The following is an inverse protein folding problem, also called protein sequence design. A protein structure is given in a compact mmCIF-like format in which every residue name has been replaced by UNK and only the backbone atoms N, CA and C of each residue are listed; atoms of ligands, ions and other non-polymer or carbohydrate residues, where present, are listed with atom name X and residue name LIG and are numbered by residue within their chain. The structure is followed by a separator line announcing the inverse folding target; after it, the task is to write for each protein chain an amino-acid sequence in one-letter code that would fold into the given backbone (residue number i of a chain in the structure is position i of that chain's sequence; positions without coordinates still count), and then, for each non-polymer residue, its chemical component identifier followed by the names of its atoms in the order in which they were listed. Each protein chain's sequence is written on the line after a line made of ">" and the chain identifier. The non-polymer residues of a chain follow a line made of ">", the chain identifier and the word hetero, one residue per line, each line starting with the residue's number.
data_IF_174347519807
#
_entry.id   IF_174347519807
#
_cell.length_a   1.000
_cell.length_b   1.000
_cell.length_c   1.000
_cell.angle_alpha   90.00
_cell.angle_beta   90.00
_cell.angle_gamma   90.00
#
_symmetry.space_group_name_H-M   'P 1'
#
loop_
_entity.id
_entity.type
_entity.pdbx_description
1 polymer ?
#
# COMPACT_ATOMS: atom_id res chain seq x y z
N UNK A 1 -23.66 -11.79 -9.60
CA UNK A 1 -23.48 -10.32 -8.43
C UNK A 1 -21.86 -10.18 -8.76
N UNK A 2 -21.71 -8.58 -9.25
CA UNK A 2 -20.33 -8.55 -9.73
C UNK A 2 -19.60 -8.29 -8.34
N UNK A 3 -18.19 -8.69 -8.14
CA UNK A 3 -17.21 -8.26 -7.46
C UNK A 3 -17.39 -7.06 -6.59
N UNK A 4 -17.70 -5.83 -7.32
CA UNK A 4 -17.44 -4.59 -6.57
C UNK A 4 -18.83 -4.47 -5.86
N UNK A 5 -20.16 -4.92 -6.45
CA UNK A 5 -21.63 -4.77 -6.01
C UNK A 5 -21.55 -5.50 -4.48
N UNK A 6 -20.94 -7.03 -4.60
CA UNK A 6 -20.76 -7.93 -3.05
C UNK A 6 -20.08 -7.08 -2.66
N UNK A 7 -18.77 -6.48 -2.62
CA UNK A 7 -17.48 -5.63 -1.91
C UNK A 7 -18.06 -4.39 -1.21
N UNK A 8 -18.88 -3.83 -2.17
CA UNK A 8 -19.69 -2.12 -1.48
C UNK A 8 -21.14 -2.69 -0.62
N UNK A 9 -21.26 -3.74 -1.34
CA UNK A 9 -22.83 -3.71 -0.18
C UNK A 9 -22.30 -4.40 1.03
N UNK A 10 -22.94 -5.97 1.14
CA UNK A 10 -22.07 -7.41 2.33
C UNK A 10 -20.94 -6.42 2.61
N UNK A 11 -19.72 -6.26 1.95
CA UNK A 11 -18.73 -6.49 2.59
C UNK A 11 -18.21 -4.96 3.03
N UNK A 12 -19.58 -3.65 2.94
CA UNK A 12 -18.89 -2.54 3.79
C UNK A 12 -19.78 -2.21 5.22
N UNK A 13 -20.07 -3.53 5.93
CA UNK A 13 -20.80 -3.82 6.71
C UNK A 13 -20.80 -5.25 7.71
N UNK A 14 -20.23 -5.91 6.55
CA UNK A 14 -19.30 -7.23 7.41
C UNK A 14 -17.79 -6.98 8.14
N UNK A 15 -18.10 -7.15 9.01
CA UNK A 15 -16.96 -7.02 10.42
C UNK A 15 -15.41 -7.85 9.89
N UNK A 16 -14.66 -8.01 9.22
CA UNK A 16 -13.33 -9.08 9.51
C UNK A 16 -13.24 -9.95 10.35
N UNK A 17 -13.18 -9.64 11.50
CA UNK A 17 -13.71 -10.42 12.67
C UNK A 17 -14.47 -9.87 13.89
N UNK A 18 -14.41 -10.74 14.60
CA UNK A 18 -16.13 -10.48 15.92
C UNK A 18 -15.21 -10.38 17.10
N UNK A 19 -13.66 -10.69 16.90
CA UNK A 19 -12.93 -10.13 17.92
C UNK A 19 -11.81 -10.60 18.00
N UNK A 20 -10.74 -10.61 18.64
CA UNK A 20 -9.21 -11.26 18.86
C UNK A 20 -9.41 -12.44 19.26
N UNK A 21 -10.00 -13.33 19.60
CA UNK A 21 -9.86 -14.98 19.79
C UNK A 21 -9.75 -15.65 18.24
N UNK A 22 -9.40 -15.48 17.39
CA UNK A 22 -9.08 -16.06 16.05
C UNK A 22 -8.22 -17.41 16.54
N UNK A 23 -7.80 -18.36 15.77
CA UNK A 23 -7.37 -19.41 15.35
C UNK A 23 -6.69 -18.92 14.01
N UNK A 24 -5.11 -18.73 13.88
CA UNK A 24 -4.52 -18.81 12.41
C UNK A 24 -4.22 -19.85 12.20
N UNK A 25 -4.79 -20.38 10.56
CA UNK A 25 -4.15 -21.57 10.13
C UNK A 25 -3.91 -21.31 8.72
N UNK A 26 -3.26 -22.26 8.45
CA UNK A 26 -2.53 -22.25 6.61
C UNK A 26 -4.13 -22.67 5.68
N UNK A 27 -4.33 -22.09 4.65
CA UNK A 27 -5.66 -23.26 3.57
C UNK A 27 -4.73 -24.06 3.09
N UNK A 28 -5.42 -25.18 2.67
CA UNK A 28 -5.29 -26.18 2.07
C UNK A 28 -4.60 -26.08 0.68
N UNK A 29 -4.76 -25.04 0.32
CA UNK A 29 -4.34 -24.33 -0.96
C UNK A 29 -3.36 -23.88 -1.04
N UNK A 30 -2.19 -23.35 0.15
CA UNK A 30 -0.98 -22.97 0.51
C UNK A 30 0.00 -23.84 0.07
N UNK A 31 0.82 -23.05 -1.16
CA UNK A 31 1.64 -23.58 -2.00
C UNK A 31 3.06 -22.65 -1.25
N UNK A 32 3.86 -23.76 -0.95
CA UNK A 32 5.52 -23.42 -0.19
C UNK A 32 6.01 -22.31 -1.45
N UNK A 33 6.16 -23.31 -2.24
CA UNK A 33 6.70 -22.74 -3.56
C UNK A 33 6.44 -21.34 -4.40
N UNK A 34 5.29 -21.28 -4.48
CA UNK A 34 4.26 -19.92 -4.90
C UNK A 34 4.53 -18.90 -3.67
N UNK A 35 4.64 -19.32 -2.70
CA UNK A 35 4.82 -18.73 -1.55
C UNK A 35 6.28 -17.92 -1.33
N UNK A 36 7.51 -19.00 -1.22
CA UNK A 36 9.14 -18.33 -1.65
C UNK A 36 9.17 -17.89 -2.44
N UNK A 37 8.31 -18.17 -3.81
CA UNK A 37 8.73 -17.05 -5.17
C UNK A 37 7.91 -15.85 -5.09
N UNK A 38 6.73 -15.74 -4.45
CA UNK A 38 5.98 -14.59 -4.73
C UNK A 38 7.46 -13.34 -3.43
N UNK A 39 7.71 -13.93 -2.40
CA UNK A 39 9.10 -13.35 -1.82
C UNK A 39 9.97 -13.16 -2.31
N UNK A 40 10.54 -13.60 -3.10
CA UNK A 40 11.62 -13.72 -3.86
C UNK A 40 11.42 -12.15 -5.33
N UNK A 41 10.38 -12.03 -5.35
CA UNK A 41 9.82 -11.35 -6.76
C UNK A 41 9.51 -9.97 -6.10
N UNK A 42 9.13 -9.67 -4.47
CA UNK A 42 9.50 -8.56 -3.91
C UNK A 42 10.60 -8.06 -3.72
N UNK A 43 11.64 -9.06 -3.73
CA UNK A 43 13.21 -8.57 -3.25
C UNK A 43 13.83 -8.16 -4.37
N UNK A 44 13.45 -8.98 -5.68
CA UNK A 44 13.55 -8.70 -7.05
C UNK A 44 13.38 -7.49 -7.58
N UNK A 45 12.27 -6.66 -6.96
CA UNK A 45 11.97 -5.59 -7.33
C UNK A 45 11.82 -4.79 -6.39
N UNK A 46 12.58 -4.55 -5.31
CA UNK A 46 12.42 -3.98 -3.87
C UNK A 46 12.45 -2.69 -4.15
N UNK A 47 12.69 -1.63 -4.62
CA UNK A 47 12.68 -0.18 -5.28
C UNK A 47 11.56 -0.20 -5.36
N UNK A 48 11.00 -0.86 -6.93
CA UNK A 48 9.65 -0.51 -7.41
C UNK A 48 8.42 -1.06 -6.72
N UNK A 49 8.27 -1.94 -5.57
CA UNK A 49 7.77 -2.58 -4.37
C UNK A 49 7.82 -1.50 -3.26
N UNK A 50 8.33 -1.37 -3.06
CA UNK A 50 8.58 0.17 -1.54
C UNK A 50 7.76 1.36 -2.47
N UNK A 51 7.80 1.83 -4.09
CA UNK A 51 7.36 3.00 -4.18
C UNK A 51 5.64 2.91 -4.46
N UNK A 52 5.77 1.59 -4.93
CA UNK A 52 4.15 0.79 -4.93
C UNK A 52 3.54 0.53 -3.76
N UNK A 53 4.41 1.07 -2.94
CA UNK A 53 3.43 1.09 -1.28
C UNK A 53 3.59 1.82 -0.88
N UNK A 54 3.83 3.07 -1.14
CA UNK A 54 4.18 4.04 -0.72
C UNK A 54 2.58 4.82 -1.55
N UNK A 55 2.53 4.89 -2.71
CA UNK A 55 1.39 5.00 -3.81
C UNK A 55 0.24 4.37 -2.90
N UNK A 56 -0.16 3.34 -2.93
CA UNK A 56 -1.31 2.43 -2.24
C UNK A 56 -1.59 3.18 -1.19
N UNK A 57 -0.67 3.14 -0.62
CA UNK A 57 -1.10 4.19 1.04
C UNK A 57 -1.63 4.92 0.66
N UNK A 58 -1.31 6.07 -0.02
CA UNK A 58 -1.67 7.66 -0.01
C UNK A 58 -2.96 7.46 -0.62
N UNK A 59 -3.19 6.32 -1.85
CA UNK A 59 -4.42 5.98 -2.42
C UNK A 59 -5.97 5.69 -1.44
N UNK A 60 -5.49 4.54 -0.59
CA UNK A 60 -6.37 4.22 0.59
C UNK A 60 -6.68 5.09 1.38
N UNK A 61 -6.45 6.31 1.68
CA UNK A 61 -6.59 7.63 2.24
C UNK A 61 -7.85 8.12 1.90
N UNK A 62 -8.14 8.23 0.26
CA UNK A 62 -8.97 8.83 -0.39
C UNK A 62 -10.21 8.07 0.50
N UNK A 63 -10.05 6.67 0.66
CA UNK A 63 -11.45 6.26 0.94
C UNK A 63 -11.75 6.48 2.79
N UNK A 64 -13.18 7.31 2.03
CA UNK A 64 -13.68 7.87 3.69
C UNK A 64 -13.69 6.96 4.84
N UNK A 65 -14.39 5.74 4.74
CA UNK A 65 -14.40 4.88 5.48
C UNK A 65 -12.92 4.79 6.54
N UNK A 66 -11.91 4.52 5.63
CA UNK A 66 -10.61 4.11 5.89
C UNK A 66 -10.30 5.30 6.57
N UNK A 67 -10.14 6.45 5.85
CA UNK A 67 -10.17 7.52 6.21
C UNK A 67 -10.44 8.10 7.74
N UNK A 68 -11.98 8.33 7.86
CA UNK A 68 -12.24 7.95 9.45
C UNK A 68 -11.67 7.03 10.37
N UNK A 69 -11.52 5.96 9.85
CA UNK A 69 -10.73 4.94 10.89
C UNK A 69 -9.22 5.55 11.74
N UNK A 70 -8.70 5.78 10.33
CA UNK A 70 -7.01 6.62 10.37
C UNK A 70 -7.13 8.00 11.10
N UNK A 71 -8.38 8.68 11.29
CA UNK A 71 -8.09 9.66 11.97
C UNK A 71 -8.84 9.62 13.19
N UNK A 72 -9.99 8.87 13.53
CA UNK A 72 -9.92 8.00 14.70
C UNK A 72 -9.10 7.94 15.83
N UNK A 73 -7.84 6.84 14.83
CA UNK A 73 -6.85 5.86 15.98
C UNK A 73 -5.92 7.42 16.45
N UNK A 74 -5.34 8.33 15.54
CA UNK A 74 -5.02 9.34 16.33
C UNK A 74 -3.45 9.51 16.06
N UNK A 75 -3.00 8.05 15.11
CA UNK A 75 -2.02 7.43 15.12
C UNK A 75 -1.09 8.02 14.10
N UNK A 76 -1.51 9.33 13.58
CA UNK A 76 -1.09 10.01 12.27
C UNK A 76 -1.64 11.56 11.74
N UNK A 77 -1.75 12.03 13.62
CA UNK A 77 -2.42 13.34 13.58
C UNK A 77 -0.94 14.29 13.47
N UNK A 78 0.37 14.13 13.85
CA UNK A 78 1.28 14.38 13.85
C UNK A 78 2.71 13.70 12.76
N UNK A 79 3.36 14.55 12.02
CA UNK A 79 5.01 13.99 11.50
C UNK A 79 5.22 13.02 12.27
N UNK A 80 5.70 13.45 13.40
CA UNK A 80 6.12 11.85 14.44
C UNK A 80 5.29 11.26 14.55
N UNK A 81 3.78 11.01 14.98
CA UNK A 81 2.81 9.90 14.88
C UNK A 81 2.88 8.91 13.96
N UNK A 82 3.21 9.56 12.29
CA UNK A 82 2.76 9.42 11.10
C UNK A 82 4.04 8.60 10.68
N UNK A 83 5.15 8.75 11.36
CA UNK A 83 6.20 8.60 11.16
C UNK A 83 6.44 6.72 12.04
N UNK A 84 6.24 6.77 12.81
CA UNK A 84 5.76 5.79 14.20
C UNK A 84 5.38 5.03 13.28
N UNK A 85 3.72 4.96 13.10
CA UNK A 85 3.03 4.11 12.23
C UNK A 85 3.32 3.50 10.44
N UNK A 86 3.70 4.77 9.92
CA UNK A 86 4.24 3.74 8.60
C UNK A 86 5.30 3.31 8.78
N UNK A 87 6.64 3.35 9.61
CA UNK A 87 7.65 2.74 9.82
C UNK A 87 7.31 1.56 10.85
N UNK A 88 6.65 1.43 11.37
CA UNK A 88 5.79 0.15 12.14
C UNK A 88 5.35 -0.90 10.57
N UNK A 89 4.60 -0.51 10.27
CA UNK A 89 3.83 -0.70 8.83
C UNK A 89 4.93 -1.28 8.25
N UNK A 90 5.88 -0.76 7.62
CA UNK A 90 7.02 -0.88 6.95
C UNK A 90 7.69 -2.93 7.22
N UNK A 91 8.21 -2.17 8.79
CA UNK A 91 8.88 -3.25 9.18
C UNK A 91 7.77 -4.42 9.56
N UNK A 92 6.43 -4.69 9.47
CA UNK A 92 5.06 -5.51 9.68
C UNK A 92 5.40 -6.30 8.23
N UNK A 93 5.61 -5.57 7.01
CA UNK A 93 5.40 -6.20 5.72
C UNK A 93 6.73 -6.59 5.45
N UNK A 94 7.97 -6.38 5.37
CA UNK A 94 9.16 -6.53 5.25
C UNK A 94 9.53 -8.13 5.99
N UNK A 95 8.85 -8.10 7.36
CA UNK A 95 8.58 -9.56 8.07
C UNK A 95 7.92 -10.87 7.28
N UNK A 96 6.93 -10.97 6.70
CA UNK A 96 6.08 -11.17 5.57
C UNK A 96 7.14 -11.48 4.20
N UNK A 97 7.74 -10.69 3.84
CA UNK A 97 8.63 -11.14 2.65
C UNK A 97 9.85 -12.02 3.15
N UNK A 98 10.49 -11.59 4.37
CA UNK A 98 11.59 -12.69 4.46
C UNK A 98 11.56 -13.68 5.54
N UNK A 99 10.49 -13.75 5.55
CA UNK A 99 10.11 -15.06 6.83
C UNK A 99 9.29 -15.97 6.26
N UNK A 100 9.52 -17.44 6.56
CA UNK A 100 8.42 -18.37 6.35
C UNK A 100 7.41 -18.28 6.91
N UNK A 101 6.36 -18.69 6.11
CA UNK A 101 4.68 -17.95 6.55
C UNK A 101 3.94 -19.54 7.48
N UNK A 102 4.59 -19.65 8.79
CA UNK A 102 4.47 -21.16 9.22
C UNK A 102 4.71 -20.30 10.93
N UNK A 103 3.23 -21.35 11.68
CA UNK A 103 3.70 -20.99 13.18
C UNK A 103 4.69 -21.04 13.82
N UNK A 104 4.97 -19.87 14.46
CA UNK A 104 5.88 -19.93 15.46
C UNK A 104 6.99 -18.53 15.09
N UNK A 105 7.07 -18.57 13.56
CA UNK A 105 8.05 -17.35 12.82
C UNK A 105 7.44 -16.00 12.92
N UNK A 106 8.35 -15.41 12.36
CA UNK A 106 8.18 -13.78 12.77
C UNK A 106 7.22 -12.99 11.50
N UNK A 107 7.25 -13.85 10.50
CA UNK A 107 6.16 -13.54 9.80
C UNK A 107 4.72 -13.90 10.30
N UNK A 108 4.69 -15.07 10.82
CA UNK A 108 3.09 -15.52 11.71
C UNK A 108 3.17 -14.46 12.66
N UNK A 109 3.94 -14.45 14.15
CA UNK A 109 3.86 -13.11 14.88
C UNK A 109 3.21 -12.39 14.76
N UNK A 110 3.77 -11.55 13.03
CA UNK A 110 3.52 -10.32 12.60
C UNK A 110 2.22 -10.26 11.90
N UNK A 111 1.47 -11.15 11.36
CA UNK A 111 0.82 -11.45 10.59
C UNK A 111 -0.55 -11.68 11.73
N UNK A 112 -0.33 -12.39 13.00
CA UNK A 112 -1.05 -12.24 13.94
C UNK A 112 -1.21 -11.30 14.64
N UNK A 113 -0.60 -10.27 15.24
CA UNK A 113 -0.55 -9.18 15.85
C UNK A 113 -1.19 -7.86 15.45
N UNK A 114 -1.13 -7.96 13.52
CA UNK A 114 -2.00 -6.85 12.52
C UNK A 114 -3.73 -7.18 12.88
N UNK A 115 -3.53 -8.94 12.68
CA UNK A 115 -5.17 -8.73 12.71
C UNK A 115 -5.65 -8.64 13.79
N UNK A 116 -5.08 -9.30 15.24
CA UNK A 116 -5.40 -8.41 16.46
C UNK A 116 -5.52 -6.99 16.78
N UNK A 117 -4.43 -6.09 15.91
CA UNK A 117 -4.86 -4.99 16.03
C UNK A 117 -6.04 -4.74 15.40
N UNK A 118 -6.58 -5.05 13.93
CA UNK A 118 -7.53 -4.70 13.34
C UNK A 118 -8.67 -4.79 13.90
N UNK A 119 -9.37 -6.26 14.93
CA UNK A 119 -10.12 -6.48 15.49
C UNK A 119 -10.48 -5.53 16.82
N UNK A 120 -9.45 -5.54 17.24
CA UNK A 120 -8.94 -4.44 18.71
C UNK A 120 -9.83 -3.16 18.20
N UNK A 121 -8.76 -2.41 17.15
CA UNK A 121 -9.78 -1.41 16.30
C UNK A 121 -10.68 -1.34 16.03
N UNK A 122 -11.57 -2.38 15.56
CA UNK A 122 -12.73 -2.11 14.89
C UNK A 122 -13.74 -2.61 16.02
N UNK A 123 -13.63 -3.04 17.49
CA UNK A 123 -14.35 -2.78 18.40
C UNK A 123 -14.58 -1.68 18.94
N UNK A 124 -13.06 -0.74 19.03
CA UNK A 124 -12.63 0.35 19.49
C UNK A 124 -13.68 1.34 19.26
N UNK A 125 -13.22 1.64 17.58
CA UNK A 125 -14.46 2.91 16.67
C UNK A 125 -15.80 2.89 16.43
N UNK A 126 -15.77 1.18 16.51
CA UNK A 126 -17.53 0.49 16.70
C UNK A 126 -18.07 1.47 18.00
N UNK A 127 -17.28 1.19 19.20
CA UNK A 127 -18.17 1.77 20.52
C UNK A 127 -18.15 3.16 20.46
N UNK A 128 -17.65 3.80 19.95
CA UNK A 128 -17.15 5.48 19.78
C UNK A 128 -17.83 6.01 18.52
N UNK A 129 -19.05 4.94 18.08
CA UNK A 129 -20.22 5.32 16.72
C UNK A 129 -19.49 5.57 15.37
N UNK A 130 -17.92 5.60 15.62
CA UNK A 130 -17.15 5.85 14.30
C UNK A 130 -16.69 4.72 12.99
N UNK A 131 -17.75 3.66 13.59
CA UNK A 131 -17.64 2.56 12.28
C UNK A 131 -16.78 0.99 12.57
N UNK A 132 -16.97 0.72 11.51
CA UNK A 132 -15.86 -0.42 11.65
C UNK A 132 -14.72 -0.89 10.89
N UNK A 133 -13.96 -1.48 10.70
CA UNK A 133 -12.80 -2.12 9.95
C UNK A 133 -13.49 -2.87 8.81
N UNK A 134 -14.36 -2.51 8.65
CA UNK A 134 -15.13 -3.77 6.93
C UNK A 134 -13.74 -4.62 6.69
N UNK A 135 -14.58 -5.72 5.69
CA UNK A 135 -14.06 -6.66 4.88
C UNK A 135 -13.90 -5.91 3.52
N UNK A 136 -14.75 -4.79 3.39
CA UNK A 136 -14.16 -3.95 1.88
C UNK A 136 -12.94 -3.25 2.57
N UNK A 137 -13.09 -2.64 3.36
CA UNK A 137 -11.34 -1.82 4.19
C UNK A 137 -10.13 -2.69 4.07
N UNK A 138 -11.03 -3.80 4.64
CA UNK A 138 -9.31 -5.08 4.52
C UNK A 138 -8.88 -4.77 3.04
N UNK A 139 -10.18 -5.67 2.44
CA UNK A 139 -9.82 -5.43 0.77
C UNK A 139 -9.05 -4.42 0.38
N UNK A 140 -9.79 -3.55 0.38
CA UNK A 140 -9.48 -2.15 0.00
C UNK A 140 -8.02 -2.25 0.14
N UNK A 141 -7.51 -2.25 1.35
CA UNK A 141 -6.37 -1.95 1.94
C UNK A 141 -5.31 -2.93 1.46
N UNK A 142 -5.49 -4.57 1.29
CA UNK A 142 -4.84 -5.30 0.44
C UNK A 142 -4.10 -4.57 -1.16
N UNK A 143 -5.33 -3.64 -1.68
CA UNK A 143 -5.24 -3.90 -2.77
C UNK A 143 -3.46 -2.54 -2.83
N UNK A 144 -3.32 -2.10 -1.66
CA UNK A 144 -2.13 -1.15 -1.27
C UNK A 144 -0.61 -1.73 -2.03
N UNK A 145 -0.72 -3.08 -1.60
CA UNK A 145 0.45 -4.05 -1.60
C UNK A 145 0.51 -4.60 -3.09
N UNK A 146 -0.50 -5.15 -3.73
CA UNK A 146 -0.61 -5.81 -5.07
C UNK A 146 -1.24 -5.07 -6.13
N UNK A 147 -2.24 -4.23 -5.88
CA UNK A 147 -2.97 -3.56 -6.64
C UNK A 147 -2.22 -2.77 -7.85
N UNK A 148 -1.44 -2.19 -7.55
CA UNK A 148 -0.17 -1.69 -8.31
C UNK A 148 0.75 -1.84 -9.06
N UNK A 149 1.58 -3.13 -8.47
CA UNK A 149 2.10 -4.12 -8.91
C UNK A 149 1.93 -5.01 -10.30
N UNK A 150 -0.04 -5.37 -9.76
CA UNK A 150 -0.42 -6.47 -10.54
C UNK A 150 -1.22 -5.91 -11.89
N UNK A 151 -1.38 -4.68 -12.17
CA UNK A 151 -2.30 -3.20 -12.85
C UNK A 151 -1.60 -2.73 -13.87
N UNK A 152 -0.44 -1.98 -12.80
CA UNK A 152 0.41 -1.20 -13.61
C UNK A 152 1.86 -1.50 -13.28
N UNK A 153 2.36 -2.60 -13.47
CA UNK A 153 4.15 -3.02 -13.05
C UNK A 153 4.80 -2.36 -14.16
N UNK A 154 4.75 -1.51 -15.16
CA UNK A 154 4.81 -0.71 -16.39
C UNK A 154 5.50 0.56 -15.78
N UNK A 155 4.13 1.05 -15.09
CA UNK A 155 4.56 2.39 -14.20
C UNK A 155 5.52 1.99 -13.28
N UNK A 156 5.43 1.76 -12.33
CA UNK A 156 6.69 1.23 -11.50
C UNK A 156 7.56 0.66 -11.88
N UNK A 157 7.84 0.23 -12.71
CA UNK A 157 9.35 -0.45 -12.84
C UNK A 157 9.55 -1.56 -12.58
N UNK A 158 8.05 -2.70 -12.27
CA UNK A 158 8.31 -3.92 -11.88
C UNK A 158 8.26 -4.88 -12.95
N UNK A 159 9.24 -5.73 -12.94
CA UNK A 159 9.47 -6.63 -13.81
C UNK A 159 9.45 -8.01 -13.34
N UNK A 160 8.98 -9.10 -14.17
CA UNK A 160 8.82 -10.62 -13.67
C UNK A 160 8.14 -11.48 -14.87
N UNK A 161 8.39 -12.62 -14.62
CA UNK A 161 7.80 -13.20 -15.76
C UNK A 161 6.56 -13.82 -15.57
N UNK A 162 5.53 -14.81 -15.81
CA UNK A 162 4.19 -14.36 -15.63
C UNK A 162 3.86 -15.22 -14.55
N UNK A 163 4.82 -16.46 -14.17
CA UNK A 163 4.70 -17.78 -13.24
C UNK A 163 5.11 -16.41 -12.03
N UNK A 164 6.21 -15.78 -12.08
CA UNK A 164 6.31 -14.84 -10.90
C UNK A 164 5.20 -13.85 -10.27
N UNK A 165 4.57 -13.49 -11.27
CA UNK A 165 3.54 -12.53 -11.10
C UNK A 165 1.91 -13.84 -10.43
N UNK A 166 1.80 -15.06 -11.08
CA UNK A 166 0.83 -15.53 -10.57
C UNK A 166 0.91 -16.06 -9.26
N UNK A 167 2.50 -16.14 -8.59
CA UNK A 167 3.05 -16.60 -7.08
C UNK A 167 2.94 -15.52 -6.15
N UNK A 168 3.18 -14.40 -6.43
CA UNK A 168 3.15 -13.28 -6.10
C UNK A 168 1.95 -12.72 -5.86
N UNK A 169 0.57 -12.98 -6.55
CA UNK A 169 -0.54 -13.03 -6.30
C UNK A 169 -0.84 -14.02 -5.53
N UNK A 170 -0.42 -15.66 -5.44
CA UNK A 170 -0.79 -16.84 -4.75
C UNK A 170 -0.22 -15.93 -3.17
N UNK A 171 0.49 -14.85 -3.13
CA UNK A 171 1.68 -14.62 -1.32
C UNK A 171 0.23 -13.71 -1.04
N UNK A 172 -0.31 -12.58 -1.82
CA UNK A 172 -1.19 -11.97 -1.59
C UNK A 172 -2.80 -12.44 -1.25
N UNK A 173 -3.12 -13.28 -1.90
CA UNK A 173 -4.03 -14.42 -1.79
C UNK A 173 -3.80 -14.66 -0.24
N UNK A 174 -2.85 -15.35 0.07
CA UNK A 174 -2.79 -16.42 1.45
C UNK A 174 -2.68 -14.87 2.62
N UNK A 175 -1.66 -14.01 2.10
CA UNK A 175 -1.26 -12.95 3.36
C UNK A 175 -3.16 -11.93 3.64
N UNK A 176 -4.26 -11.95 2.54
CA UNK A 176 -5.10 -11.72 2.64
C UNK A 176 -6.14 -12.52 3.77
N UNK A 177 -6.29 -13.84 3.31
CA UNK A 177 -6.61 -15.29 4.29
C UNK A 177 -6.52 -14.58 5.31
N UNK A 178 -4.89 -14.83 5.93
CA UNK A 178 -4.16 -14.69 6.99
C UNK A 178 -4.38 -13.89 8.15
N UNK A 179 -5.30 -12.81 7.39
CA UNK A 179 -5.83 -10.91 8.25
C UNK A 179 -6.98 -11.35 8.02
N UNK A 180 -8.01 -12.73 7.92
CA UNK A 180 -9.62 -12.45 7.75
C UNK A 180 -10.29 -12.04 7.17
N UNK A 181 -9.30 -11.86 5.88
CA UNK A 181 -10.32 -11.83 4.18
C UNK A 181 -11.48 -12.92 4.03
N UNK A 182 -12.68 -13.14 4.49
CA UNK A 182 -13.51 -14.20 3.61
C UNK A 182 -13.04 -13.85 2.19
N UNK A 183 -12.85 -15.42 1.95
CA UNK A 183 -12.18 -15.32 -0.22
C UNK A 183 -13.22 -15.03 -1.03
N UNK A 184 -14.70 -14.41 -0.60
CA UNK A 184 -15.29 -14.04 -1.29
C UNK A 184 -15.35 -12.07 -1.20
N UNK A 185 -14.41 -11.54 -0.84
CA UNK A 185 -14.65 -10.61 -0.28
C UNK A 185 -12.64 -10.24 -0.42
N UNK A 186 -11.59 -11.22 -0.54
CA UNK A 186 -10.38 -10.95 -1.04
C UNK A 186 -10.36 -10.99 -2.63
N UNK A 187 -9.36 -9.70 -2.69
CA UNK A 187 -8.66 -9.10 -4.00
C UNK A 187 -8.14 -10.17 -4.63
N UNK A 188 -7.54 -10.76 -3.82
CA UNK A 188 -6.63 -11.97 -4.73
C UNK A 188 -7.42 -13.12 -4.86
N UNK A 189 -7.53 -13.45 -6.42
CA UNK A 189 -8.50 -15.01 -6.64
C UNK A 189 -7.40 -16.11 -6.98
N UNK A 190 -7.47 -17.28 -6.68
CA UNK A 190 -6.73 -18.35 -7.35
C UNK A 190 -5.84 -17.98 -8.68
N UNK A 191 -6.84 -17.32 -9.60
CA UNK A 191 -5.41 -17.08 -10.82
C UNK A 191 -5.36 -15.97 -10.70
N UNK A 192 -4.56 -15.27 -11.83
CA UNK A 192 -3.96 -13.64 -11.42
C UNK A 192 -4.54 -12.98 -12.73
N UNK A 193 -5.49 -13.58 -13.73
CA UNK A 193 -6.93 -12.66 -14.37
C UNK A 193 -7.57 -12.24 -13.40
N UNK A 194 -8.47 -13.52 -12.33
CA UNK A 194 -9.48 -13.20 -11.77
C UNK A 194 -9.38 -12.13 -10.87
N UNK A 195 -7.61 -12.12 -10.04
CA UNK A 195 -7.99 -11.06 -9.34
C UNK A 195 -7.65 -9.65 -9.77
N UNK A 196 -6.67 -9.43 -11.52
CA UNK A 196 -6.67 -8.29 -12.05
C UNK A 196 -8.50 -7.88 -12.36
N UNK A 197 -9.01 -8.92 -12.47
CA UNK A 197 -10.99 -7.96 -12.86
C UNK A 197 -10.96 -7.49 -11.50
N UNK A 198 -11.09 -8.32 -10.01
CA UNK A 198 -11.10 -7.52 -8.86
C UNK A 198 -10.69 -6.30 -8.81
N UNK A 199 -9.08 -6.21 -8.95
CA UNK A 199 -8.37 -5.11 -8.91
C UNK A 199 -8.99 -3.86 -9.61
N UNK A 200 -8.99 -4.17 -10.35
CA UNK A 200 -9.86 -3.06 -11.98
C UNK A 200 -11.37 -2.89 -11.43
N UNK A 201 -12.00 -3.50 -10.60
CA UNK A 201 -13.40 -3.07 -10.55
C UNK A 201 -13.15 -2.58 -8.64
N UNK A 202 -12.00 -2.92 -7.94
CA UNK A 202 -11.93 -2.00 -6.80
C UNK A 202 -11.53 -0.37 -7.14
N UNK A 203 -9.74 -0.56 -8.25
CA UNK A 203 -9.51 1.02 -8.85
C UNK A 203 -11.07 1.68 -9.47
N UNK A 204 -12.02 1.28 -10.49
CA UNK A 204 -12.61 1.73 -11.30
C UNK A 204 -14.03 2.28 -10.12
N UNK A 205 -14.74 1.46 -9.50
CA UNK A 205 -15.88 1.58 -8.94
C UNK A 205 -15.74 1.94 -7.30
N UNK A 206 -14.13 2.25 -6.56
CA UNK A 206 -13.83 2.46 -5.03
C UNK A 206 -12.95 3.70 -5.42
N UNK A 207 -11.52 3.22 -5.96
CA UNK A 207 -10.23 4.70 -5.70
C UNK A 207 -10.63 5.70 -6.70
N UNK A 208 -10.98 5.67 -7.81
CA UNK A 208 -11.31 6.37 -8.64
C UNK A 208 -12.32 7.87 -8.12
N UNK A 209 -13.24 7.20 -8.07
CA UNK A 209 -14.52 8.06 -7.39
C UNK A 209 -13.60 8.70 -6.16
N UNK A 210 -13.43 7.80 -5.33
CA UNK A 210 -12.48 8.50 -3.96
C UNK A 210 -11.70 9.22 -4.32
N UNK A 211 -10.39 9.18 -5.39
CA UNK A 211 -9.66 10.51 -5.45
C UNK A 211 -10.08 11.56 -6.63
N UNK A 212 -10.82 11.68 -7.39
CA UNK A 212 -11.77 12.42 -7.57
C UNK A 212 -12.73 13.22 -7.04
N UNK A 213 -13.22 12.62 -6.12
CA UNK A 213 -14.24 13.99 -5.35
C UNK A 213 -13.16 13.05 -3.46
N UNK A 214 -12.25 13.53 -2.79
CA UNK A 214 -11.73 13.26 -1.79
C UNK A 214 -12.95 14.13 -0.78
N UNK A 215 -12.78 13.83 0.93
CA UNK A 215 -13.20 14.28 1.72
C UNK A 215 -12.35 15.65 2.32
N UNK A 216 -12.60 16.41 2.53
CA UNK A 216 -11.85 17.74 2.82
C UNK A 216 -10.78 17.49 3.97
N UNK A 217 -10.46 16.37 4.62
CA UNK A 217 -9.54 15.90 5.72
C UNK A 217 -8.34 14.80 4.81
N UNK A 218 -8.38 14.57 3.49
CA UNK A 218 -7.87 13.92 2.80
C UNK A 218 -6.79 14.45 2.16
N UNK A 219 -6.75 15.53 2.08
CA UNK A 219 -5.46 16.45 1.78
C UNK A 219 -4.38 16.61 2.86
N UNK A 220 -4.92 17.41 4.02
CA UNK A 220 -3.70 17.41 5.24
C UNK A 220 -3.21 16.33 6.13
N UNK A 221 -4.30 15.43 5.82
CA UNK A 221 -3.69 13.91 6.72
C UNK A 221 -3.46 13.27 5.61
N UNK A 222 -2.81 13.51 4.16
CA UNK A 222 -1.76 12.62 3.50
C UNK A 222 -0.70 13.38 3.37
N UNK A 223 -1.16 14.97 3.45
CA UNK A 223 0.43 15.85 3.49
C UNK A 223 1.32 15.52 4.87
N UNK A 224 0.48 15.05 5.89
CA UNK A 224 1.55 14.62 7.40
C UNK A 224 2.08 13.27 7.20
N UNK A 225 1.13 12.59 6.84
CA UNK A 225 1.67 11.38 6.25
C UNK A 225 3.12 10.75 5.34
N UNK A 226 3.09 11.78 4.47
CA UNK A 226 4.06 12.10 3.32
C UNK A 226 5.48 12.51 4.11
N UNK A 227 5.08 13.66 4.63
CA UNK A 227 5.79 14.34 5.34
C UNK A 227 6.75 12.97 6.76
N UNK A 228 5.86 12.59 7.69
CA UNK A 228 6.06 11.64 8.28
C UNK A 228 6.63 10.19 8.32
N UNK A 229 6.78 10.03 6.52
CA UNK A 229 7.32 9.06 6.02
C UNK A 229 8.77 9.29 5.21
N UNK A 230 8.92 10.66 5.19
CA UNK A 230 10.45 10.88 4.85
C UNK A 230 11.64 10.47 5.63
N UNK A 231 11.59 10.42 6.50
CA UNK A 231 12.90 10.39 7.70
C UNK A 231 13.11 8.88 7.27
N UNK A 232 12.35 7.57 6.86
CA UNK A 232 12.82 6.80 6.66
C UNK A 232 12.54 6.09 5.43
N UNK A 233 11.94 7.33 4.19
CA UNK A 233 11.84 7.20 2.81
C UNK A 233 12.21 8.52 2.30
N UNK A 234 13.45 8.98 2.03
CA UNK A 234 13.79 9.92 1.23
C UNK A 234 13.42 10.56 0.05
N UNK A 235 13.17 9.23 -0.90
CA UNK A 235 12.69 9.10 -2.39
C UNK A 235 11.43 9.38 -2.58
N UNK A 236 10.10 9.70 -1.47
CA UNK A 236 9.37 9.87 -1.68
C UNK A 236 8.68 10.89 -0.96
N UNK A 237 9.35 11.78 -0.64
CA UNK A 237 8.78 12.95 0.22
C UNK A 237 8.26 14.13 -0.65
N UNK A 238 7.57 14.21 -1.38
CA UNK A 238 6.87 15.23 -2.09
C UNK A 238 5.42 15.09 -2.40
N UNK A 239 4.22 15.38 -1.35
CA UNK A 239 3.21 14.74 -1.58
C UNK A 239 2.40 15.43 -2.93
N UNK A 240 2.85 16.65 -3.66
CA UNK A 240 2.49 16.58 -5.12
C UNK A 240 2.79 15.81 -6.39
N UNK A 241 4.08 15.39 -5.96
CA UNK A 241 4.20 14.36 -7.10
C UNK A 241 4.12 13.29 -6.97
N UNK A 242 4.02 13.07 -5.80
CA UNK A 242 3.49 11.16 -5.16
C UNK A 242 1.79 11.26 -5.54
N UNK A 243 0.96 12.36 -5.31
CA UNK A 243 -0.62 12.33 -5.99
C UNK A 243 -0.43 12.33 -7.01
N UNK A 244 0.54 13.20 -8.07
CA UNK A 244 0.32 13.00 -9.59
C UNK A 244 0.49 11.99 -9.88
N UNK A 245 1.68 11.44 -9.38
CA UNK A 245 1.93 9.45 -9.56
C UNK A 245 0.68 9.10 -9.62
N UNK A 246 -0.14 8.70 -8.12
CA UNK A 246 -0.80 7.35 -8.04
C UNK A 246 -2.28 8.11 -8.88
N UNK A 247 -2.27 9.74 -8.88
CA UNK A 247 -3.99 9.99 -9.96
C UNK A 247 -3.24 9.81 -11.10
N UNK A 248 -1.81 9.54 -12.02
CA UNK A 248 -2.18 9.30 -13.34
C UNK A 248 -2.13 7.64 -13.31
N UNK A 249 -1.80 6.71 -12.66
CA UNK A 249 -2.05 5.55 -12.35
C UNK A 249 -3.09 4.82 -12.29
N UNK A 250 -3.71 5.46 -11.55
CA UNK A 250 -4.99 5.02 -11.40
C UNK A 250 -6.25 5.27 -12.84
N UNK A 251 -5.59 6.65 -13.47
CA UNK A 251 -6.12 7.27 -14.21
C UNK A 251 -7.41 7.76 -13.90
N UNK A 252 -7.35 8.88 -13.22
CA UNK A 252 -7.97 9.96 -12.67
C UNK A 252 -8.08 11.08 -13.53
N UNK A 253 -9.64 11.65 -14.03
CA UNK A 253 -9.69 12.65 -15.03
C UNK A 253 -8.85 14.01 -14.78
N UNK A 254 -7.86 14.41 -16.25
CA UNK A 254 -7.12 15.74 -15.84
C UNK A 254 -5.43 15.24 -15.64
N UNK A 255 -5.00 13.59 -14.83
CA UNK A 255 -3.81 13.27 -14.67
C UNK A 255 -3.22 12.39 -15.64
N UNK A 256 -2.78 12.90 -16.58
CA UNK A 256 -1.72 12.12 -17.67
C UNK A 256 -0.05 13.18 -17.64
N UNK A 257 0.75 12.59 -18.62
CA UNK A 257 2.31 13.10 -18.63
C UNK A 257 2.41 13.34 -19.89
N UNK A 258 2.05 12.19 -20.65
CA UNK A 258 2.06 11.87 -22.35
C UNK A 258 1.08 12.25 -22.75
N UNK A 259 1.17 13.14 -23.83
CA UNK A 259 -0.02 12.86 -25.01
C UNK A 259 -1.42 12.04 -25.33
N UNK A 260 -0.08 10.64 -25.55
CA UNK A 260 -0.80 9.44 -25.83
C UNK A 260 -1.82 9.07 -24.39
N UNK A 261 -1.61 9.37 -23.64
CA UNK A 261 -2.39 9.25 -22.47
C UNK A 261 -3.89 9.98 -21.94
N UNK A 262 -4.00 11.48 -22.87
CA UNK A 262 -4.74 12.63 -23.16
C UNK A 262 -6.24 11.57 -22.68
N UNK A 263 -7.05 12.17 -22.31
CA UNK A 263 -8.46 11.77 -21.63
C UNK A 263 -9.31 12.49 -21.87
N UNK A 264 -8.90 13.50 -22.97
CA UNK A 264 -9.88 14.46 -23.01
C UNK A 264 -9.84 16.10 -22.17
N UNK A 265 -9.48 15.46 -20.78
CA UNK A 265 -9.47 16.54 -19.97
C UNK A 265 -7.96 17.84 -19.86
N UNK A 266 -8.21 17.91 -21.37
CA UNK A 266 -6.56 19.04 -21.60
C UNK A 266 -6.43 20.29 -20.45
N UNK A 267 -7.92 20.93 -20.57
CA UNK A 267 -7.65 22.33 -19.37
C UNK A 267 -7.25 21.87 -17.79
N UNK A 268 -8.25 21.15 -17.34
CA UNK A 268 -7.77 20.50 -16.25
C UNK A 268 -6.20 20.25 -15.96
N UNK A 269 -5.79 19.28 -16.94
CA UNK A 269 -4.15 19.05 -16.91
C UNK A 269 -3.20 19.73 -16.98
N UNK A 270 -3.47 21.57 -18.04
CA UNK A 270 -2.72 22.37 -17.69
C UNK A 270 -3.23 23.17 -16.33
N UNK A 271 -4.24 22.93 -15.45
CA UNK A 271 -4.32 23.85 -14.64
C UNK A 271 -3.40 22.59 -13.30
N UNK A 272 -3.48 21.26 -13.32
CA UNK A 272 -2.83 20.36 -12.27
C UNK A 272 -0.92 20.72 -12.65
N UNK A 273 -0.89 21.01 -13.76
CA UNK A 273 0.44 21.62 -14.06
C UNK A 273 0.87 22.78 -13.67
N UNK A 274 0.07 23.79 -14.24
CA UNK A 274 0.19 25.42 -13.47
C UNK A 274 0.53 25.14 -11.98
N UNK A 275 -0.43 24.55 -11.19
CA UNK A 275 -0.06 24.06 -10.08
C UNK A 275 1.33 24.09 -9.32
N UNK A 276 2.17 23.00 -10.08
CA UNK A 276 3.47 22.24 -10.02
C UNK A 276 4.66 23.61 -10.49
N UNK A 277 5.13 23.22 -8.97
CA UNK A 277 6.68 23.95 -9.64
C UNK A 277 7.76 23.47 -10.20
N UNK A 278 8.54 24.06 -11.16
CA UNK A 278 9.37 23.64 -11.70
C UNK A 278 10.13 22.26 -11.26
N UNK A 279 10.57 22.20 -10.21
CA UNK A 279 10.87 20.94 -9.67
C UNK A 279 10.32 19.32 -9.31
N UNK A 280 8.98 20.11 -9.27
CA UNK A 280 8.11 18.96 -8.96
C UNK A 280 8.21 18.44 -10.41
N UNK A 281 7.93 19.37 -11.42
CA UNK A 281 7.83 18.79 -12.89
C UNK A 281 8.87 17.90 -13.11
N UNK A 282 10.32 18.64 -12.91
CA UNK A 282 11.33 17.50 -12.99
C UNK A 282 11.55 16.58 -12.56
N UNK A 283 10.92 16.70 -10.93
CA UNK A 283 10.87 15.39 -10.07
C UNK A 283 10.56 14.15 -11.12
N UNK A 284 8.78 14.52 -11.25
CA UNK A 284 7.63 13.78 -11.62
C UNK A 284 8.41 13.27 -13.30
N UNK A 285 8.77 13.94 -13.89
CA UNK A 285 9.51 14.06 -15.63
C UNK A 285 10.72 12.43 -14.78
N UNK A 286 11.65 12.77 -14.40
CA UNK A 286 12.44 11.76 -13.84
C UNK A 286 12.27 10.48 -13.20
N UNK A 287 11.20 10.15 -12.00
CA UNK A 287 10.43 9.53 -11.89
C UNK A 287 9.70 8.76 -13.06
N UNK A 288 9.12 9.14 -13.81
CA UNK A 288 8.68 8.19 -15.18
C UNK A 288 9.88 8.20 -16.08
N UNK A 289 11.39 8.52 -16.21
CA UNK A 289 12.22 7.95 -16.75
C UNK A 289 13.00 6.73 -16.04
N UNK A 290 12.90 6.79 -14.64
CA UNK A 290 14.05 6.07 -13.70
C UNK A 290 12.73 4.87 -13.61
N UNK A 291 11.28 4.75 -13.60
CA UNK A 291 10.67 3.62 -13.44
C UNK A 291 10.14 2.55 -14.48
N UNK A 292 9.60 3.74 -15.95
CA UNK A 292 9.02 3.27 -16.97
C UNK A 292 9.61 2.79 -17.88
N UNK A 293 10.96 3.52 -18.18
CA UNK A 293 12.12 3.41 -18.96
C UNK A 293 13.39 2.69 -18.31
N UNK A 294 14.17 3.09 -17.43
CA UNK A 294 15.73 2.71 -17.02
C UNK A 294 15.54 1.46 -16.79
N UNK A 295 14.40 0.96 -15.76
CA UNK A 295 13.60 -0.01 -14.32
C UNK A 295 13.38 -1.29 -16.08
N UNK A 296 13.44 -0.93 -17.74
CA UNK A 296 13.62 -2.59 -18.46
C UNK A 296 14.57 -2.94 -18.14
N UNK A 297 15.96 -2.29 -17.71
CA UNK A 297 17.01 -2.81 -17.78
C UNK A 297 17.55 -3.18 -16.34
N UNK A 298 18.19 -4.81 -16.53
CA UNK A 298 18.72 -5.26 -15.42
C UNK A 298 19.51 -4.40 -14.39
N UNK A 299 20.43 -3.90 -15.01
CA UNK A 299 21.38 -3.23 -14.48
C UNK A 299 20.73 -1.80 -14.03
N UNK A 300 19.91 -1.40 -14.69
CA UNK A 300 19.03 0.13 -13.46
C UNK A 300 18.57 -0.57 -12.38
N UNK A 301 18.01 -1.93 -12.44
CA UNK A 301 17.05 -2.26 -11.57
C UNK A 301 17.89 -2.33 -10.34
N UNK A 302 19.25 -3.25 -10.49
CA UNK A 302 19.96 -3.27 -9.49
C UNK A 302 20.60 -2.14 -9.24
N UNK A 303 21.06 -0.94 -9.42
CA UNK A 303 21.46 0.25 -8.86
C UNK A 303 20.52 0.90 -8.04
N UNK A 304 18.96 0.77 -8.39
CA UNK A 304 17.64 1.34 -7.98
C UNK A 304 17.64 0.50 -6.36
N UNK A 305 17.61 -0.76 -6.54
CA UNK A 305 17.53 -1.66 -5.68
C UNK A 305 18.93 -1.65 -4.60
N UNK A 306 19.65 -1.13 -5.14
CA UNK A 306 20.99 -1.20 -4.03
C UNK A 306 20.83 0.13 -3.19
N UNK A 307 20.29 1.47 -3.78
CA UNK A 307 20.36 2.82 -3.27
C UNK A 307 19.22 2.34 -2.34
N UNK A 308 18.15 2.23 -2.75
CA UNK A 308 16.50 1.75 -1.64
C UNK A 308 17.27 1.01 -0.66
N UNK A 309 18.16 -0.59 -0.88
CA UNK A 309 18.81 -0.88 0.21
C UNK A 309 20.06 -0.15 1.07
N UNK A 310 20.46 0.31 0.55
CA UNK A 310 21.47 1.39 1.13
C UNK A 310 20.37 2.85 2.15
N UNK A 311 19.29 3.26 1.73
CA UNK A 311 18.31 4.09 2.39
C UNK A 311 17.86 3.10 3.33
N UNK A 312 17.75 1.46 3.52
CA UNK A 312 17.34 0.82 4.83
C UNK A 312 17.99 0.69 5.70
N UNK A 313 19.19 1.99 5.48
CA UNK A 313 20.40 2.02 6.71
C UNK A 313 20.02 2.91 7.93
N UNK A 314 18.67 4.41 7.71
CA UNK A 314 17.54 4.70 8.23
C UNK A 314 17.04 3.97 9.10
N UNK A 315 16.63 2.65 8.81
CA UNK A 315 15.12 1.41 9.55
C UNK A 315 16.31 1.12 10.68
N UNK A 316 17.61 0.75 10.81
CA UNK A 316 18.42 0.33 11.73
C UNK A 316 19.31 1.80 12.52
N UNK A 317 19.56 2.68 11.75
CA UNK A 317 20.09 4.28 12.32
C UNK A 317 19.61 5.47 11.78
N UNK A 318 17.58 5.32 12.90
CA UNK A 318 17.58 6.45 12.24
C UNK A 318 18.07 7.94 12.27
N UNK A 319 19.06 8.58 11.75
CA UNK A 319 19.67 9.57 12.48
C UNK A 319 18.50 10.67 11.63
N UNK A 320 17.93 10.57 10.85
CA UNK A 320 17.12 11.69 10.51
C UNK A 320 15.80 12.28 11.11
N UNK A 321 15.50 10.90 11.97
CA UNK A 321 14.19 10.84 12.91
C UNK A 321 14.61 11.27 14.26
N UNK A 322 15.86 11.23 14.69
CA UNK A 322 16.64 11.16 16.04
C UNK A 322 16.17 12.21 15.82
N UNK A 323 17.46 13.41 15.24
CA UNK A 323 17.43 15.09 14.87
C UNK A 323 15.80 15.58 14.69
N UNK A 324 14.70 15.07 14.28
CA UNK A 324 13.94 15.38 14.47
C UNK A 324 12.83 15.54 15.24
N UNK A 325 12.93 14.24 15.81
CA UNK A 325 11.78 13.89 16.61
C UNK A 325 12.54 13.41 17.69
N UNK A 326 13.69 13.23 18.33
CA UNK A 326 14.53 12.42 19.10
C UNK A 326 14.51 11.16 18.89
N UNK A 327 15.28 10.94 19.99
CA UNK A 327 15.48 9.00 20.25
C UNK A 327 14.86 8.41 20.48
N UNK A 328 13.63 8.63 21.65
CA UNK A 328 12.37 7.61 22.00
C UNK A 328 11.30 7.50 21.01
N UNK A 329 11.28 8.39 19.66
CA UNK A 329 10.16 8.51 18.63
C UNK A 329 10.85 7.71 17.53
N UNK A 330 11.87 8.02 17.17
CA UNK A 330 13.18 7.18 16.16
C UNK A 330 13.62 5.91 16.16
N UNK A 331 13.19 5.03 17.12
CA UNK A 331 13.08 3.89 17.44
C UNK A 331 12.13 2.76 17.27
N UNK A 332 11.61 2.53 16.17
CA UNK A 332 9.89 1.60 16.51
C UNK A 332 10.15 -0.07 16.54
N UNK A 333 9.12 -0.33 17.33
CA UNK A 333 9.63 -1.75 17.76
C UNK A 333 7.95 -2.17 17.49
N UNK A 334 8.20 -3.77 16.43
CA UNK A 334 6.43 -4.04 16.47
C UNK A 334 6.41 -5.57 16.83
N UNK A 335 7.54 -5.87 17.68
CA UNK A 335 6.86 -7.41 18.37
C UNK A 335 7.77 -7.41 19.31
N UNK A 336 6.91 -7.00 20.24
CA UNK A 336 7.42 -7.00 22.07
C UNK A 336 8.08 -7.72 22.16
N UNK A 337 9.08 -7.91 22.80
CA UNK A 337 9.76 -9.69 23.49
C UNK A 337 8.56 -9.36 24.97
N UNK A 338 7.78 -10.67 24.44
CA UNK A 338 7.42 -10.64 26.09
C UNK A 338 8.29 -11.79 26.67
#
# INVERSE_FOLDING_TARGET
>A
MSYTKLMLSKGSTTPCDDDSNFVMELPEWADERKIKMGQRFFSLNFNAMNRTFSAGLIAIFAIPTILKILITTNQSSTKAKAYRRYKANGMHTQLTYQHPIEPGTKAWKSLTTIRKMHAIMTRRTSNAGNGIISQKDMSATLFVYMGFPLLFPERFGIVGSREQFEAFNHFWRLIGYMLGIKDEFNCCEETLEGTRNRLEAIRKDLLLPSLEFPSNEFESYTKTAVEGMWYFNPLDNNYKVLMFIVKRALKVPGYFYFWSENDGHVEKNKEIFADLSLWERIRIFSDIIIYEHFSKFVVFRWIFNFIRFAFGILDIFPFLAIYEFGRQIAYVEILKSR
#
